data_IF_700765212339
#
_entry.id   IF_700765212339
#
_cell.length_a   1.000
_cell.length_b   1.000
_cell.length_c   1.000
_cell.angle_alpha   90.00
_cell.angle_beta   90.00
_cell.angle_gamma   90.00
#
_symmetry.space_group_name_H-M   'P 1'
#
loop_
_entity.id
_entity.type
_entity.pdbx_description
1 polymer ?
#
# COMPACT_ATOMS: atom_id res chain seq x y z
N UNK A 1 9.50 -16.78 47.01
CA UNK A 1 10.09 -17.39 46.26
C UNK A 1 10.72 -16.35 45.20
N UNK A 2 11.87 -16.19 44.86
CA UNK A 2 12.57 -15.81 43.88
C UNK A 2 12.49 -16.54 42.35
N UNK A 3 11.89 -15.73 41.43
CA UNK A 3 13.22 -16.02 40.73
C UNK A 3 13.25 -15.34 39.11
N UNK A 4 14.17 -14.20 39.09
CA UNK A 4 14.34 -12.84 37.62
C UNK A 4 14.81 -13.90 36.66
N UNK A 5 14.41 -13.34 35.43
CA UNK A 5 14.28 -11.74 34.88
C UNK A 5 14.29 -12.23 32.98
N UNK A 6 14.14 -11.02 32.53
CA UNK A 6 14.05 -11.11 31.09
C UNK A 6 15.49 -11.16 29.93
N UNK A 7 15.49 -12.63 29.66
CA UNK A 7 16.36 -12.55 28.61
C UNK A 7 16.89 -11.15 27.21
N UNK A 8 18.28 -10.44 27.28
CA UNK A 8 19.05 -9.56 26.35
C UNK A 8 19.98 -10.30 26.25
N UNK A 9 20.13 -10.33 24.67
CA UNK A 9 21.54 -10.22 23.97
C UNK A 9 23.18 -11.19 24.11
N UNK A 10 23.26 -11.29 23.16
CA UNK A 10 24.96 -11.76 23.31
C UNK A 10 25.40 -13.34 22.57
N UNK A 11 26.29 -13.45 21.91
CA UNK A 11 27.50 -13.39 21.53
C UNK A 11 27.95 -13.64 20.42
N UNK A 12 28.58 -13.07 20.18
CA UNK A 12 29.43 -13.81 18.77
C UNK A 12 31.02 -14.53 19.39
N UNK A 13 31.36 -15.40 17.82
CA UNK A 13 32.80 -15.84 18.03
C UNK A 13 32.53 -17.48 17.25
N UNK A 14 33.16 -18.23 16.61
CA UNK A 14 34.51 -17.52 15.66
C UNK A 14 34.85 -18.10 14.58
N UNK A 15 35.86 -17.65 13.45
CA UNK A 15 36.69 -17.58 12.37
C UNK A 15 37.05 -18.72 11.82
N UNK A 16 36.75 -19.79 10.94
CA UNK A 16 37.39 -20.82 10.49
C UNK A 16 38.28 -20.08 8.92
N UNK A 17 39.36 -19.65 9.27
CA UNK A 17 40.33 -19.81 7.50
C UNK A 17 40.99 -21.28 7.90
N UNK A 18 41.35 -21.63 6.71
CA UNK A 18 42.25 -22.29 5.87
C UNK A 18 42.29 -22.33 4.42
N UNK A 19 42.94 -22.24 3.45
CA UNK A 19 43.43 -22.45 2.57
C UNK A 19 44.52 -23.60 1.92
N UNK A 20 44.74 -24.34 0.88
CA UNK A 20 45.03 -25.26 0.99
C UNK A 20 44.98 -25.18 -1.02
N UNK A 21 46.42 -24.78 -1.32
CA UNK A 21 46.80 -25.12 -2.74
C UNK A 21 47.65 -26.08 -2.84
N UNK A 22 47.09 -26.89 -4.02
CA UNK A 22 48.18 -27.80 -4.94
C UNK A 22 48.22 -27.41 -6.26
N UNK A 23 49.27 -27.34 -7.34
CA UNK A 23 50.62 -28.21 -7.06
C UNK A 23 51.19 -28.45 -8.25
N UNK A 24 52.08 -28.07 -8.70
CA UNK A 24 53.20 -28.41 -9.39
C UNK A 24 52.65 -28.74 -11.12
N UNK A 25 52.99 -27.70 -12.07
CA UNK A 25 53.13 -28.19 -13.51
C UNK A 25 53.71 -27.20 -14.63
N UNK A 26 54.81 -27.35 -15.06
CA UNK A 26 55.51 -26.82 -16.21
C UNK A 26 55.10 -25.91 -17.63
N UNK A 27 55.67 -24.95 -17.70
CA UNK A 27 55.63 -24.24 -18.94
C UNK A 27 54.98 -24.40 -19.99
N UNK A 28 54.04 -23.23 -20.89
CA UNK A 28 54.28 -23.24 -21.96
C UNK A 28 53.93 -21.79 -22.22
N UNK A 29 54.46 -21.25 -23.25
CA UNK A 29 54.30 -19.65 -23.38
C UNK A 29 54.50 -19.87 -25.18
N UNK A 30 53.65 -18.85 -25.85
CA UNK A 30 53.47 -18.30 -27.10
C UNK A 30 53.49 -17.13 -27.17
N UNK A 31 54.23 -16.38 -28.09
CA UNK A 31 54.76 -15.18 -28.67
C UNK A 31 54.08 -15.22 -30.50
N UNK A 32 53.51 -14.23 -30.35
CA UNK A 32 52.91 -14.04 -31.92
C UNK A 32 51.85 -13.95 -32.02
N UNK A 33 50.99 -13.20 -31.95
CA UNK A 33 50.30 -12.62 -33.58
C UNK A 33 49.62 -11.56 -33.62
N UNK A 34 49.86 -10.63 -34.10
CA UNK A 34 49.52 -9.38 -34.62
C UNK A 34 48.39 -9.59 -35.58
N UNK A 35 46.90 -8.92 -34.45
CA UNK A 35 45.80 -8.15 -35.13
C UNK A 35 45.54 -6.89 -34.55
N UNK A 36 45.94 -6.02 -35.59
CA UNK A 36 45.22 -4.65 -35.73
C UNK A 36 44.03 -3.77 -35.72
N UNK A 37 43.14 -3.45 -34.72
CA UNK A 37 42.18 -2.78 -35.08
C UNK A 37 40.54 -3.74 -35.06
N UNK A 38 39.99 -3.08 -34.26
CA UNK A 38 38.43 -2.61 -34.00
C UNK A 38 38.04 -1.82 -33.28
N UNK A 39 37.09 -0.31 -33.01
CA UNK A 39 37.31 0.44 -31.91
C UNK A 39 35.69 -0.02 -31.71
N UNK A 40 36.20 0.08 -30.16
CA UNK A 40 35.02 -0.20 -29.53
C UNK A 40 33.47 0.08 -29.88
N UNK A 41 32.70 -0.75 -29.54
CA UNK A 41 31.13 -0.03 -29.88
C UNK A 41 30.80 0.97 -29.29
N UNK A 42 30.41 2.35 -29.14
CA UNK A 42 29.26 2.89 -28.83
C UNK A 42 28.68 2.87 -29.11
N UNK A 43 27.97 1.67 -28.56
CA UNK A 43 25.88 1.71 -28.01
C UNK A 43 25.55 3.03 -27.42
N UNK A 44 25.45 4.07 -28.55
CA UNK A 44 25.39 5.50 -27.71
C UNK A 44 23.40 6.18 -28.07
N UNK A 45 22.34 5.48 -27.47
CA UNK A 45 21.33 6.16 -27.56
C UNK A 45 20.35 5.01 -27.41
N UNK A 46 19.96 5.19 -26.07
CA UNK A 46 18.79 5.28 -25.45
C UNK A 46 18.40 5.62 -24.15
N UNK A 47 17.61 7.09 -24.57
CA UNK A 47 16.56 6.87 -23.19
C UNK A 47 14.91 7.50 -23.44
N UNK A 48 14.10 6.35 -23.89
CA UNK A 48 12.87 6.86 -23.87
C UNK A 48 12.31 6.16 -23.28
N UNK A 49 13.24 5.88 -22.12
CA UNK A 49 12.49 4.78 -21.12
C UNK A 49 12.07 5.79 -19.77
N UNK A 50 13.00 7.37 -19.55
CA UNK A 50 12.81 7.88 -18.25
C UNK A 50 11.51 8.72 -18.30
N UNK A 51 10.29 8.32 -19.01
CA UNK A 51 9.54 9.12 -18.99
C UNK A 51 8.43 8.69 -18.45
N UNK A 52 8.21 7.19 -18.37
CA UNK A 52 7.00 6.45 -18.07
C UNK A 52 7.07 6.49 -16.51
N UNK A 53 8.06 6.60 -15.63
CA UNK A 53 8.52 6.72 -14.40
C UNK A 53 7.63 7.84 -13.24
N UNK A 54 7.64 8.61 -13.85
CA UNK A 54 6.98 10.29 -13.06
C UNK A 54 5.41 10.36 -13.53
N UNK A 55 4.64 8.93 -13.35
CA UNK A 55 3.21 9.06 -13.14
C UNK A 55 3.09 8.19 -11.62
N UNK A 56 3.67 7.80 -10.91
CA UNK A 56 3.41 7.67 -9.86
C UNK A 56 3.36 8.60 -8.79
N UNK A 57 1.80 8.34 -8.50
CA UNK A 57 0.78 9.26 -7.46
C UNK A 57 1.51 10.41 -7.68
N UNK A 58 0.81 11.17 -8.09
CA UNK A 58 0.66 12.94 -7.85
C UNK A 58 -0.73 12.74 -6.59
N UNK A 59 0.39 13.09 -5.80
CA UNK A 59 -0.44 12.99 -4.52
C UNK A 59 -1.45 14.42 -4.16
N UNK A 60 -2.69 14.20 -4.34
CA UNK A 60 -3.65 15.53 -4.31
C UNK A 60 -2.95 16.41 -3.28
N UNK A 61 -3.01 17.50 -3.33
CA UNK A 61 -2.88 18.86 -2.82
C UNK A 61 -3.40 18.36 -1.24
N UNK A 62 -2.88 18.61 0.04
CA UNK A 62 -3.88 18.60 1.04
C UNK A 62 -5.11 18.89 1.53
N UNK A 63 -4.96 20.17 0.55
CA UNK A 63 -7.01 20.71 0.68
C UNK A 63 -7.60 20.16 0.14
N UNK A 64 -7.38 19.93 -1.28
CA UNK A 64 -8.37 18.97 -2.05
C UNK A 64 -8.20 17.48 -1.46
N UNK A 65 -7.36 16.80 -0.76
CA UNK A 65 -8.02 15.87 0.02
C UNK A 65 -8.64 15.87 1.07
N UNK A 66 -8.53 17.04 1.80
CA UNK A 66 -9.56 17.63 3.17
C UNK A 66 -11.06 17.63 2.71
N UNK A 67 -10.72 18.64 1.24
CA UNK A 67 -12.03 18.42 0.83
C UNK A 67 -12.89 17.54 0.20
N UNK A 68 -12.49 16.46 -0.33
CA UNK A 68 -12.96 15.21 -0.86
C UNK A 68 -13.05 14.56 0.40
N UNK A 69 -12.40 14.29 1.64
CA UNK A 69 -12.72 13.40 2.40
C UNK A 69 -14.08 14.20 3.38
N UNK A 70 -14.03 15.96 3.56
CA UNK A 70 -15.63 15.90 3.92
C UNK A 70 -16.57 15.67 2.47
N UNK A 71 -16.46 15.57 1.36
CA UNK A 71 -17.75 15.43 0.93
C UNK A 71 -18.05 14.02 0.85
N UNK A 72 -17.24 13.37 0.72
CA UNK A 72 -17.53 11.90 1.48
C UNK A 72 -17.90 11.87 2.36
N UNK A 73 -18.18 12.01 3.32
CA UNK A 73 -18.51 12.08 4.97
C UNK A 73 -20.04 12.71 5.16
N UNK A 74 -19.96 13.89 3.93
CA UNK A 74 -21.20 14.11 3.89
C UNK A 74 -22.27 13.52 3.22
N UNK A 75 -21.98 12.85 2.17
CA UNK A 75 -22.73 12.46 1.21
C UNK A 75 -23.07 10.78 1.48
N UNK A 76 -22.25 10.42 2.80
CA UNK A 76 -22.51 9.03 3.65
C UNK A 76 -23.26 9.61 4.74
N UNK A 77 -23.11 10.69 5.46
CA UNK A 77 -24.39 10.93 6.33
C UNK A 77 -25.90 11.07 5.52
N UNK A 78 -26.00 11.81 4.35
CA UNK A 78 -27.18 12.66 3.68
C UNK A 78 -27.78 10.55 3.21
N UNK A 79 -27.14 9.65 2.88
CA UNK A 79 -27.74 7.88 2.57
C UNK A 79 -28.44 8.18 3.96
N UNK A 80 -27.23 7.68 5.16
CA UNK A 80 -27.96 7.81 6.31
C UNK A 80 -29.27 8.36 6.64
N UNK A 81 -29.65 9.60 6.44
CA UNK A 81 -31.18 10.28 6.40
C UNK A 81 -31.84 9.81 5.61
N UNK A 82 -31.38 9.46 4.24
CA UNK A 82 -32.52 8.81 2.79
C UNK A 82 -32.83 7.57 3.52
N UNK A 83 -31.98 6.83 3.77
CA UNK A 83 -32.72 5.10 4.39
C UNK A 83 -33.23 5.08 5.35
N UNK A 84 -32.88 5.93 6.72
CA UNK A 84 -33.68 6.45 7.55
C UNK A 84 -35.42 6.70 7.14
N UNK A 85 -35.48 7.68 6.56
CA UNK A 85 -36.73 8.38 5.60
C UNK A 85 -37.27 7.11 4.83
N UNK A 86 -36.41 6.31 4.34
CA UNK A 86 -37.23 5.41 3.60
C UNK A 86 -37.91 3.80 4.40
N UNK A 87 -37.00 3.66 5.81
CA UNK A 87 -37.32 3.10 6.80
C UNK A 87 -38.66 3.83 7.87
N UNK A 88 -38.71 4.91 7.60
CA UNK A 88 -39.97 5.61 8.46
C UNK A 88 -41.12 5.18 7.00
N UNK A 89 -40.74 5.52 5.93
CA UNK A 89 -42.09 5.40 5.22
C UNK A 89 -42.45 3.93 4.61
N UNK A 90 -41.68 3.23 5.23
CA UNK A 90 -42.19 1.92 4.99
C UNK A 90 -41.70 1.48 3.34
N UNK A 91 -40.92 1.81 3.05
CA UNK A 91 -40.65 1.98 1.57
C UNK A 91 -39.29 0.91 1.32
N UNK A 92 -38.98 0.70 0.06
CA UNK A 92 -37.80 0.03 -0.31
C UNK A 92 -36.88 0.08 -0.25
N UNK A 93 -35.92 -0.40 0.87
CA UNK A 93 -34.41 0.09 1.20
C UNK A 93 -33.33 -0.36 -0.06
N UNK A 94 -33.62 -1.38 -0.54
CA UNK A 94 -32.66 -1.94 -1.44
C UNK A 94 -31.47 -0.56 -2.81
N UNK A 95 -31.90 0.21 -2.85
CA UNK A 95 -31.33 1.25 -3.70
C UNK A 95 -30.55 2.01 -2.32
N UNK A 96 -31.33 2.75 -1.04
CA UNK A 96 -30.82 3.13 -0.65
C UNK A 96 -29.41 2.59 0.46
N UNK A 97 -29.39 0.95 0.25
CA UNK A 97 -28.17 0.33 1.24
C UNK A 97 -27.11 0.05 -0.29
N UNK A 98 -27.49 -0.27 -1.19
CA UNK A 98 -26.31 -0.74 -2.72
C UNK A 98 -26.06 0.92 -2.47
N UNK A 99 -25.92 2.20 -2.68
CA UNK A 99 -25.67 3.36 -2.40
C UNK A 99 -24.28 3.65 -1.42
N UNK A 100 -25.25 3.12 0.28
CA UNK A 100 -24.66 3.36 1.12
C UNK A 100 -23.54 2.21 1.31
N UNK A 101 -23.39 1.34 0.71
CA UNK A 101 -22.37 0.60 0.18
C UNK A 101 -21.00 0.77 -0.65
N UNK A 102 -21.56 1.55 -1.30
CA UNK A 102 -20.34 2.12 -2.36
C UNK A 102 -20.08 3.25 -1.95
N UNK A 103 -20.72 4.00 -0.90
CA UNK A 103 -20.29 5.31 0.02
C UNK A 103 -19.52 5.16 0.73
N UNK A 104 -19.29 3.68 1.87
CA UNK A 104 -18.56 3.16 2.65
C UNK A 104 -17.34 2.82 2.14
N UNK A 105 -17.30 2.13 0.78
CA UNK A 105 -15.84 1.64 0.16
C UNK A 105 -15.03 3.38 0.40
N UNK A 106 -15.65 4.42 0.32
CA UNK A 106 -14.74 5.61 -0.12
C UNK A 106 -14.18 6.21 1.15
N UNK A 107 -15.03 5.73 2.18
CA UNK A 107 -14.68 6.10 3.55
C UNK A 107 -13.21 6.01 4.10
N UNK A 108 -12.59 4.68 3.72
CA UNK A 108 -11.19 5.01 3.70
C UNK A 108 -10.13 5.46 3.09
N UNK A 109 -10.67 6.19 2.01
CA UNK A 109 -8.96 7.10 1.82
C UNK A 109 -8.67 8.30 3.14
N UNK A 110 -7.67 8.08 3.10
CA UNK A 110 -7.22 8.98 4.17
C UNK A 110 -7.35 10.45 3.70
N UNK A 111 -7.95 11.27 4.67
CA UNK A 111 -7.88 12.89 4.99
C UNK A 111 -6.11 13.62 4.79
N UNK A 112 -5.45 12.61 5.87
CA UNK A 112 -4.40 13.41 5.81
C UNK A 112 -4.49 14.80 7.12
N UNK A 113 -5.42 14.28 8.05
CA UNK A 113 -5.87 15.15 9.03
C UNK A 113 -6.46 14.37 10.11
N UNK A 114 -5.62 14.39 10.89
CA UNK A 114 -6.17 12.75 11.96
C UNK A 114 -7.74 13.92 13.19
N UNK A 115 -7.57 14.71 12.86
CA UNK A 115 -8.99 14.89 13.74
C UNK A 115 -10.37 14.87 12.58
N UNK A 116 -10.10 14.99 11.25
CA UNK A 116 -10.94 14.54 10.41
C UNK A 116 -11.23 13.76 9.92
N UNK A 117 -10.19 12.69 10.34
CA UNK A 117 -10.14 10.85 10.05
C UNK A 117 -10.85 10.57 11.29
N UNK A 118 -10.69 11.04 12.43
CA UNK A 118 -11.61 10.38 13.48
C UNK A 118 -12.88 10.53 13.46
N UNK A 119 -13.46 11.80 12.60
CA UNK A 119 -14.77 12.20 12.12
C UNK A 119 -15.37 10.81 11.25
N UNK A 120 -14.58 10.81 9.96
CA UNK A 120 -14.93 10.14 9.38
C UNK A 120 -14.68 8.62 9.73
N UNK A 121 -13.99 8.02 10.52
CA UNK A 121 -13.75 6.81 11.06
C UNK A 121 -15.37 6.57 12.32
N UNK A 122 -15.79 8.02 12.68
CA UNK A 122 -17.23 7.76 13.40
C UNK A 122 -18.16 7.07 12.75
N UNK A 123 -18.55 7.78 11.46
CA UNK A 123 -18.83 7.87 10.10
C UNK A 123 -19.10 6.60 10.15
N UNK A 124 -17.76 5.93 8.96
CA UNK A 124 -17.79 4.51 8.97
C UNK A 124 -17.86 3.55 9.63
N UNK A 125 -18.33 3.49 11.08
CA UNK A 125 -18.53 2.78 11.92
C UNK A 125 -19.99 2.92 11.87
N UNK A 126 -20.82 3.92 11.91
CA UNK A 126 -22.19 3.56 12.07
C UNK A 126 -22.63 3.75 10.74
N UNK A 127 -21.82 3.50 9.56
CA UNK A 127 -22.61 2.84 8.06
C UNK A 127 -22.25 1.30 8.06
N UNK A 128 -21.28 0.76 8.95
CA UNK A 128 -20.99 -0.37 8.88
C UNK A 128 -22.03 -1.31 9.71
N UNK A 129 -22.23 -0.29 10.90
CA UNK A 129 -23.46 -1.11 11.84
C UNK A 129 -24.73 -1.17 11.56
N UNK A 130 -24.98 -0.16 10.31
CA UNK A 130 -26.41 -0.01 9.38
C UNK A 130 -26.25 -0.75 8.74
N UNK A 131 -25.50 -1.10 7.65
CA UNK A 131 -25.26 -2.26 6.96
C UNK A 131 -25.44 -3.70 7.29
N UNK A 132 -24.91 -3.41 8.35
CA UNK A 132 -24.75 -4.79 9.42
C UNK A 132 -25.95 -5.37 9.66
N UNK A 133 -26.94 -4.74 10.20
CA UNK A 133 -28.46 -4.67 11.49
C UNK A 133 -29.29 -4.81 9.64
N UNK A 134 -29.24 -4.33 8.53
CA UNK A 134 -30.15 -4.30 7.59
C UNK A 134 -29.76 -6.09 6.52
N UNK A 135 -28.46 -6.15 7.04
CA UNK A 135 -28.02 -7.65 6.37
C UNK A 135 -28.62 -8.65 7.06
N UNK A 136 -28.77 -8.42 8.59
CA UNK A 136 -29.66 -9.67 9.80
C UNK A 136 -30.85 -9.57 9.60
N UNK A 137 -31.42 -8.46 9.75
CA UNK A 137 -32.84 -8.05 9.44
C UNK A 137 -33.74 -9.05 7.92
N UNK A 138 -32.89 -8.60 6.86
CA UNK A 138 -33.11 -9.10 5.30
C UNK A 138 -33.16 -10.67 5.22
N UNK A 139 -32.55 -11.40 6.07
CA UNK A 139 -32.38 -13.32 5.93
C UNK A 139 -33.77 -13.50 6.90
N UNK A 140 -34.74 -13.05 7.15
CA UNK A 140 -36.11 -13.59 7.69
C UNK A 140 -37.26 -13.15 7.04
#
# INVERSE_FOLDING_TARGET
>A
MLIVGPGKAGNVTATGRMRRAHGSGSAFSLDGSADVSEPTRTAAAAPARALDGLLMVQEADPRERRRRAIARGRTALDLLDEMKLALMAGGNLGPALARLEQAAGTLRESSGEPELEAVIDAIELRVAVELAKHRRSGGR
#
